data_IF_400450432160
#
_entry.id   IF_400450432160
#
_cell.length_a   1.000
_cell.length_b   1.000
_cell.length_c   1.000
_cell.angle_alpha   90.00
_cell.angle_beta   90.00
_cell.angle_gamma   90.00
#
_symmetry.space_group_name_H-M   'P 1'
#
loop_
_entity.id
_entity.type
_entity.pdbx_description
1 polymer ?
#
# COMPACT_ATOMS: atom_id res chain seq x y z
N UNK A 1 -5.89 15.45 -26.36
CA UNK A 1 -4.85 15.16 -26.45
C UNK A 1 -5.18 13.56 -25.07
N UNK A 2 -4.24 12.84 -25.03
CA UNK A 2 -4.70 11.66 -24.58
C UNK A 2 -4.18 12.55 -22.91
N UNK A 3 -4.45 11.76 -22.04
CA UNK A 3 -3.95 12.58 -20.54
C UNK A 3 -3.50 11.49 -19.93
N UNK A 4 -3.28 10.00 -20.30
CA UNK A 4 -2.84 8.49 -20.19
C UNK A 4 -1.04 8.71 -20.65
N UNK A 5 -1.49 8.75 -22.28
CA UNK A 5 0.26 8.53 -22.75
C UNK A 5 0.88 9.78 -23.53
N UNK A 6 1.71 9.37 -23.41
CA UNK A 6 2.83 10.32 -24.01
C UNK A 6 3.52 10.10 -25.03
N UNK A 7 4.45 10.89 -25.76
CA UNK A 7 4.68 10.55 -27.08
C UNK A 7 5.55 8.92 -27.18
N UNK A 8 6.23 8.91 -26.10
CA UNK A 8 7.35 7.40 -26.51
C UNK A 8 6.19 6.03 -26.55
N UNK A 9 4.96 6.18 -25.37
CA UNK A 9 3.72 5.43 -25.74
C UNK A 9 3.02 5.42 -27.04
N UNK A 10 3.41 6.94 -27.67
CA UNK A 10 2.33 6.85 -28.98
C UNK A 10 3.35 5.98 -29.95
N UNK A 11 4.48 6.04 -30.02
CA UNK A 11 5.80 5.45 -31.09
C UNK A 11 5.40 4.49 -30.86
N UNK A 12 5.54 3.52 -29.55
CA UNK A 12 5.44 1.92 -29.13
C UNK A 12 4.09 1.76 -30.15
N UNK A 13 2.82 2.36 -29.72
CA UNK A 13 1.62 2.21 -30.15
C UNK A 13 1.72 2.36 -31.71
N UNK A 14 1.97 3.07 -32.40
CA UNK A 14 2.30 2.88 -34.04
C UNK A 14 3.16 1.77 -34.29
N UNK A 15 4.35 1.58 -34.02
CA UNK A 15 5.14 0.51 -34.11
C UNK A 15 4.06 -0.52 -34.17
N UNK A 16 3.65 -1.15 -33.26
CA UNK A 16 2.64 -2.44 -32.40
C UNK A 16 1.18 -2.31 -33.72
N UNK A 17 0.93 -1.60 -34.37
CA UNK A 17 -0.48 -1.16 -34.44
C UNK A 17 -1.42 -0.83 -33.81
N UNK A 18 -1.25 -0.62 -32.45
CA UNK A 18 -2.21 -1.08 -31.59
C UNK A 18 -2.82 0.48 -30.87
N UNK A 19 -2.67 2.00 -31.75
CA UNK A 19 -2.80 3.18 -31.85
C UNK A 19 -4.55 3.20 -31.08
N UNK A 20 -5.38 2.16 -31.93
CA UNK A 20 -6.58 2.65 -32.08
C UNK A 20 -7.24 2.23 -30.94
N UNK A 21 -6.62 0.79 -30.78
CA UNK A 21 -6.77 0.09 -29.27
C UNK A 21 -6.79 0.70 -28.10
N UNK A 22 -5.51 1.35 -27.97
CA UNK A 22 -5.34 1.89 -27.35
C UNK A 22 -6.19 3.25 -26.66
N UNK A 23 -6.66 3.78 -27.77
CA UNK A 23 -7.26 5.14 -27.88
C UNK A 23 -8.89 5.00 -27.25
N UNK A 24 -8.78 3.69 -27.83
CA UNK A 24 -10.22 3.17 -27.21
C UNK A 24 -10.72 2.67 -25.91
N UNK A 25 -9.46 1.94 -25.43
CA UNK A 25 -9.68 1.73 -23.98
C UNK A 25 -9.34 2.65 -23.25
N UNK A 26 -8.62 4.09 -23.48
CA UNK A 26 -8.01 5.31 -22.61
C UNK A 26 -9.92 5.38 -22.39
N UNK A 27 -10.60 6.01 -23.32
CA UNK A 27 -12.32 6.69 -23.55
C UNK A 27 -13.39 5.81 -22.68
N UNK A 28 -13.08 4.39 -22.64
CA UNK A 28 -13.68 3.45 -21.98
C UNK A 28 -13.73 3.28 -20.68
N UNK A 29 -12.39 3.00 -20.42
CA UNK A 29 -12.22 2.16 -18.97
C UNK A 29 -11.29 3.48 -17.86
N UNK A 30 -10.92 4.72 -18.45
CA UNK A 30 -9.87 5.39 -17.88
C UNK A 30 -10.86 6.04 -17.03
N UNK A 31 -11.33 6.03 -16.26
CA UNK A 31 -12.30 7.44 -15.30
C UNK A 31 -11.19 8.33 -14.08
N UNK A 32 -11.91 9.39 -13.86
CA UNK A 32 -11.28 10.43 -13.18
C UNK A 32 -11.78 9.85 -11.28
N UNK A 33 -12.96 9.38 -11.39
CA UNK A 33 -13.88 9.07 -9.77
C UNK A 33 -13.58 7.26 -9.83
N UNK A 34 -14.01 7.27 -8.90
CA UNK A 34 -14.45 5.84 -8.28
C UNK A 34 -15.76 6.17 -8.41
N UNK A 35 -16.27 4.30 -8.51
CA UNK A 35 -17.63 4.24 -8.80
C UNK A 35 -17.29 3.51 -7.80
N UNK A 36 -18.75 2.56 -7.82
CA UNK A 36 -19.60 1.80 -6.47
C UNK A 36 -18.97 0.56 -6.95
N UNK A 37 -18.46 -0.13 -8.00
CA UNK A 37 -18.01 -1.49 -8.60
C UNK A 37 -16.33 -1.26 -7.63
N UNK A 38 -15.71 -0.06 -8.29
CA UNK A 38 -14.18 0.40 -7.82
C UNK A 38 -14.36 0.36 -6.13
N UNK A 39 -15.41 0.75 -5.75
CA UNK A 39 -15.56 1.06 -4.17
C UNK A 39 -15.23 -0.15 -3.34
N UNK A 40 -16.21 -1.32 -4.19
CA UNK A 40 -16.37 -2.69 -3.45
C UNK A 40 -14.96 -3.39 -3.99
N UNK A 41 -14.38 -3.24 -4.67
CA UNK A 41 -13.27 -3.42 -5.49
C UNK A 41 -12.32 -3.14 -4.21
N UNK A 42 -11.99 -1.79 -4.06
CA UNK A 42 -11.03 -1.25 -3.88
C UNK A 42 -11.01 -1.73 -1.65
N UNK A 43 -12.48 -1.45 -1.26
CA UNK A 43 -12.55 -1.67 0.15
C UNK A 43 -12.78 -3.13 0.76
N UNK A 44 -12.58 -4.02 -0.48
CA UNK A 44 -12.72 -5.01 0.23
C UNK A 44 -11.29 -6.06 -0.21
N UNK A 45 -10.11 -5.04 -0.30
CA UNK A 45 -8.56 -5.57 -0.53
C UNK A 45 -8.16 -5.49 1.03
N UNK A 46 -7.30 -6.38 1.46
CA UNK A 46 -6.44 -6.27 3.06
C UNK A 46 -5.34 -5.75 2.46
N UNK A 47 -4.85 -6.15 1.22
CA UNK A 47 -3.31 -5.21 0.85
C UNK A 47 -3.23 -4.14 -0.65
N UNK A 48 -2.23 -3.12 -0.75
CA UNK A 48 -2.03 -2.83 -1.78
C UNK A 48 -0.85 -2.50 -2.03
N UNK A 49 -0.13 -2.12 -3.45
CA UNK A 49 1.15 -2.15 -3.56
C UNK A 49 1.42 -0.49 -4.17
N UNK A 50 1.95 0.71 -2.80
CA UNK A 50 2.05 1.95 -3.15
C UNK A 50 3.53 2.26 -3.58
N UNK A 51 3.35 2.82 -4.87
CA UNK A 51 4.19 3.85 -5.65
C UNK A 51 4.54 5.23 -4.91
N UNK A 52 5.36 5.91 -5.18
CA UNK A 52 6.39 7.03 -4.73
C UNK A 52 7.23 7.22 -5.35
N UNK A 53 7.62 8.51 -5.55
CA UNK A 53 9.36 8.86 -5.99
C UNK A 53 9.92 9.45 -4.28
N UNK A 54 10.77 8.87 -4.63
CA UNK A 54 12.35 9.92 -4.11
C UNK A 54 12.32 10.76 -4.17
N UNK A 55 13.74 11.64 -3.25
CA UNK A 55 14.16 12.86 -3.38
C UNK A 55 15.24 12.80 -4.83
N UNK A 56 15.60 11.44 -4.95
CA UNK A 56 16.50 11.20 -6.39
C UNK A 56 15.54 11.25 -7.35
N UNK A 57 14.45 11.12 -7.40
CA UNK A 57 13.47 10.57 -8.92
C UNK A 57 13.65 9.38 -9.00
N UNK A 58 13.95 8.34 -7.79
CA UNK A 58 13.81 6.97 -8.30
C UNK A 58 12.23 6.35 -7.63
N UNK A 59 11.58 5.99 -8.61
CA UNK A 59 10.17 5.27 -8.30
C UNK A 59 10.62 4.32 -7.16
N UNK A 60 9.71 4.19 -5.66
CA UNK A 60 9.96 3.36 -4.77
C UNK A 60 8.49 2.51 -5.14
N UNK A 61 8.51 1.29 -4.45
CA UNK A 61 6.64 0.22 -4.58
C UNK A 61 7.21 -0.32 -3.00
N UNK A 62 6.11 -0.07 -2.41
CA UNK A 62 6.11 -0.49 -0.66
C UNK A 62 4.55 -1.19 -0.67
N UNK A 63 4.36 -2.39 0.11
CA UNK A 63 3.38 -3.16 0.12
C UNK A 63 2.27 -2.54 1.23
N UNK A 64 1.38 -2.05 1.58
CA UNK A 64 0.64 -1.61 2.54
C UNK A 64 -0.87 -2.85 2.63
N UNK A 65 -0.79 -3.25 4.00
CA UNK A 65 -1.48 -3.95 4.52
C UNK A 65 -2.30 -3.73 5.34
N UNK A 66 -3.37 -4.18 5.56
CA UNK A 66 -4.88 -4.16 6.85
C UNK A 66 -5.54 -5.25 6.65
N UNK A 67 -7.03 -4.72 7.42
CA UNK A 67 -8.20 -5.79 7.27
C UNK A 67 -8.92 -5.73 5.71
N UNK A 68 -9.51 -6.10 5.52
CA UNK A 68 -10.27 -5.23 4.81
C UNK A 68 -11.35 -4.66 5.14
N UNK A 69 -11.85 -3.32 3.98
CA UNK A 69 -12.10 -1.99 4.57
C UNK A 69 -11.23 -1.29 5.40
N UNK A 70 -10.26 -1.65 5.63
CA UNK A 70 -8.88 -0.51 5.82
C UNK A 70 -8.78 0.43 4.86
N UNK A 71 -8.41 0.55 3.57
CA UNK A 71 -8.54 1.70 2.62
C UNK A 71 -10.24 1.68 1.98
N UNK A 72 -10.21 3.13 2.73
CA UNK A 72 -11.57 3.39 2.46
C UNK A 72 -11.89 4.71 0.96
N UNK A 73 -12.92 4.54 0.57
CA UNK A 73 -13.79 5.67 -0.65
C UNK A 73 -14.62 6.13 0.32
N UNK A 74 -13.64 7.76 0.56
CA UNK A 74 -13.92 8.46 1.53
C UNK A 74 -15.37 9.85 0.63
N UNK A 75 -14.85 9.56 -0.66
CA UNK A 75 -15.79 10.31 -1.54
C UNK A 75 -15.52 9.97 -3.55
N UNK A 76 -16.32 9.43 -3.89
CA UNK A 76 -15.89 9.42 -5.50
C UNK A 76 -14.86 10.15 -5.89
N UNK A 77 -13.87 11.18 -5.65
CA UNK A 77 -12.30 11.36 -6.02
C UNK A 77 -11.56 11.49 -4.53
N UNK A 78 -12.02 11.02 -4.07
CA UNK A 78 -10.63 10.31 -2.47
C UNK A 78 -11.04 8.88 -1.93
N UNK A 79 -9.68 8.73 -1.69
CA UNK A 79 -9.21 6.99 -0.82
C UNK A 79 -8.74 7.84 0.23
N UNK A 80 -8.90 7.35 0.95
CA UNK A 80 -7.96 7.62 2.41
C UNK A 80 -7.00 5.65 3.22
N UNK A 81 -6.22 5.94 3.38
CA UNK A 81 -6.05 4.12 4.45
C UNK A 81 -4.78 5.36 5.64
N UNK A 82 -5.11 4.16 6.77
CA UNK A 82 -3.93 4.29 7.63
C UNK A 82 -2.73 4.01 7.32
N UNK A 83 -1.48 4.68 8.06
CA UNK A 83 -0.14 4.61 7.93
C UNK A 83 0.01 3.80 9.63
N UNK A 84 0.53 2.37 9.64
CA UNK A 84 0.75 1.39 10.80
C UNK A 84 1.83 1.80 11.08
N UNK A 85 2.41 1.60 12.61
CA UNK A 85 3.54 0.86 13.07
C UNK A 85 4.82 0.23 12.40
N UNK A 86 5.86 0.90 11.72
CA UNK A 86 7.08 0.62 10.68
C UNK A 86 7.84 0.36 11.62
N UNK A 87 9.10 0.52 10.46
CA UNK A 87 10.45 -0.15 10.82
C UNK A 87 10.99 1.48 11.18
N UNK A 88 10.11 2.55 11.39
CA UNK A 88 10.79 4.05 11.69
C UNK A 88 11.07 5.15 10.67
N UNK A 89 11.61 4.12 9.61
CA UNK A 89 12.02 4.95 8.11
C UNK A 89 10.85 6.21 7.22
N UNK A 90 9.67 5.82 7.82
CA UNK A 90 8.70 6.51 7.17
C UNK A 90 8.89 7.07 5.44
N UNK A 91 9.79 5.94 5.18
CA UNK A 91 10.18 6.02 3.81
C UNK A 91 9.05 6.67 2.63
N UNK A 92 8.02 5.98 2.80
CA UNK A 92 6.96 6.18 1.62
C UNK A 92 6.15 7.72 2.02
N UNK A 93 6.01 7.85 3.62
CA UNK A 93 5.34 8.77 3.83
C UNK A 93 6.26 10.01 3.99
N UNK A 94 7.44 9.79 4.12
CA UNK A 94 8.32 11.03 3.80
C UNK A 94 8.10 11.45 1.96
N UNK A 95 8.54 10.57 1.17
CA UNK A 95 8.39 10.46 -0.25
C UNK A 95 7.48 11.43 -0.60
N UNK A 96 6.12 11.24 0.23
CA UNK A 96 4.21 11.72 -0.34
C UNK A 96 4.90 13.53 0.02
N UNK A 97 5.23 13.68 1.79
CA UNK A 97 5.77 14.75 2.21
C UNK A 97 6.48 15.76 1.05
N UNK A 98 7.35 14.89 0.41
CA UNK A 98 8.08 15.94 -0.95
C UNK A 98 7.24 16.55 -2.10
N UNK A 99 6.51 14.81 -2.36
CA UNK A 99 6.01 14.94 -3.87
C UNK A 99 4.86 14.00 -3.67
N UNK A 100 4.17 14.81 -3.84
CA UNK A 100 2.48 14.10 -3.72
C UNK A 100 1.92 12.91 -4.81
N UNK A 101 2.94 13.02 -5.64
CA UNK A 101 2.14 12.05 -6.78
C UNK A 101 2.66 10.60 -6.35
N UNK A 102 1.43 9.82 -6.81
CA UNK A 102 1.44 8.16 -6.55
C UNK A 102 0.63 7.21 -7.14
N UNK A 103 1.56 6.04 -7.05
CA UNK A 103 0.23 5.48 -7.68
C UNK A 103 -0.33 4.11 -7.07
N UNK A 104 -0.86 3.38 -7.25
CA UNK A 104 -1.71 2.56 -6.18
C UNK A 104 -1.84 1.45 -7.17
N UNK A 105 -1.51 0.12 -6.98
CA UNK A 105 -2.09 -1.13 -7.40
C UNK A 105 -2.83 -2.02 -6.38
N UNK A 106 -4.29 -1.82 -7.06
CA UNK A 106 -4.64 -3.33 -5.89
C UNK A 106 -4.77 -4.59 -6.48
N UNK A 107 -4.25 -5.54 -5.81
CA UNK A 107 -4.89 -6.73 -6.86
C UNK A 107 -5.76 -7.62 -6.02
N UNK A 108 -6.55 -8.83 -6.80
CA UNK A 108 -6.83 -9.49 -6.27
C UNK A 108 -6.52 -11.13 -6.95
N UNK A 109 -5.67 -11.75 -5.89
CA UNK A 109 -4.98 -13.04 -6.35
C UNK A 109 -5.97 -14.21 -6.52
N UNK A 110 -7.03 -14.07 -5.13
CA UNK A 110 -8.18 -14.95 -5.09
C UNK A 110 -8.90 -15.20 -6.25
N UNK A 111 -9.61 -14.24 -6.93
CA UNK A 111 -10.32 -14.25 -8.32
C UNK A 111 -9.73 -13.10 -9.60
N UNK A 112 -8.88 -13.74 -9.59
CA UNK A 112 -7.69 -12.32 -10.77
C UNK A 112 -8.58 -11.50 -11.19
N UNK A 113 -7.67 -10.15 -10.38
CA UNK A 113 -8.39 -9.09 -11.01
C UNK A 113 -7.07 -7.93 -10.61
N UNK A 114 -7.06 -6.75 -10.92
CA UNK A 114 -6.52 -5.44 -10.64
C UNK A 114 -6.62 -4.20 -11.04
N UNK A 115 -6.54 -3.31 -9.80
CA UNK A 115 -7.04 -1.83 -10.08
C UNK A 115 -5.93 -1.05 -10.04
N UNK A 116 -6.09 -0.42 -10.80
CA UNK A 116 -4.86 1.13 -10.89
C UNK A 116 -5.43 2.16 -10.63
N UNK A 117 -4.48 2.74 -9.85
CA UNK A 117 -5.20 4.46 -9.38
C UNK A 117 -3.72 5.22 -9.16
N UNK A 118 -4.26 6.68 -10.09
CA UNK A 118 -2.83 7.50 -9.99
C UNK A 118 -3.57 8.54 -9.46
N UNK A 119 -3.03 9.44 -8.65
CA UNK A 119 -3.12 10.77 -7.68
C UNK A 119 -2.08 11.64 -6.68
N UNK A 120 -2.70 12.55 -5.93
CA UNK A 120 -1.85 13.13 -5.39
C UNK A 120 -1.99 13.09 -3.99
N UNK A 121 -1.22 12.54 -3.08
CA UNK A 121 -1.47 12.34 -1.75
C UNK A 121 -0.93 13.02 -1.07
N UNK A 122 -1.89 13.46 0.51
CA UNK A 122 -1.57 13.94 1.58
C UNK A 122 -1.22 12.72 2.73
N UNK A 123 -0.16 13.72 4.02
CA UNK A 123 -0.47 12.57 5.04
C UNK A 123 0.04 13.23 6.32
N UNK A 124 -1.31 12.77 7.16
CA UNK A 124 -2.08 14.00 8.75
C UNK A 124 -2.14 12.60 9.55
N UNK A 125 -1.35 13.20 10.93
CA UNK A 125 -1.41 13.11 12.07
C UNK A 125 -2.80 13.65 13.00
N UNK A 126 -3.52 14.42 12.29
CA UNK A 126 -4.26 15.01 12.54
C UNK A 126 -5.64 15.12 12.29
N UNK A 127 -5.62 14.09 11.07
CA UNK A 127 -6.81 13.67 10.09
C UNK A 127 -8.26 12.94 11.13
N UNK A 128 -9.42 13.23 11.00
CA UNK A 128 -10.46 13.02 11.78
C UNK A 128 -10.57 11.39 11.55
N UNK A 129 -10.60 11.00 10.30
CA UNK A 129 -10.16 9.05 10.42
C UNK A 129 -9.57 8.62 11.55
N UNK A 130 -8.21 9.26 11.58
CA UNK A 130 -7.34 8.30 12.59
C UNK A 130 -7.77 8.12 13.79
N UNK A 131 -8.76 8.44 14.09
CA UNK A 131 -9.59 7.83 15.45
C UNK A 131 -10.81 6.46 15.23
N UNK A 132 -11.06 6.30 14.09
CA UNK A 132 -11.68 5.50 13.62
C UNK A 132 -10.81 3.62 13.37
N UNK A 133 -9.44 3.95 13.47
CA UNK A 133 -8.11 2.88 12.91
C UNK A 133 -6.96 2.73 14.11
N UNK A 134 -7.81 1.72 15.02
CA UNK A 134 -7.22 1.40 15.91
C UNK A 134 -5.18 1.09 15.47
N UNK A 135 -4.18 1.85 16.18
CA UNK A 135 -2.89 1.64 16.47
C UNK A 135 -2.44 2.40 15.11
N UNK A 136 -3.43 3.33 14.69
CA UNK A 136 -2.49 4.12 13.38
C UNK A 136 -1.88 5.12 13.68
N UNK A 137 -1.30 5.45 13.04
CA UNK A 137 -0.40 6.46 13.48
C UNK A 137 -0.36 7.66 12.52
N UNK A 138 -0.65 7.43 11.35
CA UNK A 138 -1.21 8.51 10.56
C UNK A 138 -1.93 8.35 9.41
N UNK A 139 -2.87 9.11 8.30
CA UNK A 139 -3.99 9.00 7.74
C UNK A 139 -3.30 9.80 6.29
N UNK A 140 -3.39 8.72 5.53
CA UNK A 140 -3.13 8.97 4.23
C UNK A 140 -4.47 9.29 2.81
N UNK A 141 -4.58 10.38 2.43
CA UNK A 141 -5.64 10.71 1.64
C UNK A 141 -4.98 10.89 0.33
N UNK A 142 -5.64 10.36 -0.54
CA UNK A 142 -5.33 10.99 -1.94
C UNK A 142 -6.35 11.24 -2.66
N UNK A 143 -6.31 12.13 -3.52
CA UNK A 143 -7.16 13.05 -4.35
C UNK A 143 -7.09 12.31 -5.75
N UNK A 144 -8.01 11.16 -6.41
CA UNK A 144 -8.09 10.57 -7.29
C UNK A 144 -7.66 11.20 -8.76
N UNK A 145 -7.03 11.07 -9.60
CA UNK A 145 -6.46 11.78 -10.92
C UNK A 145 -7.07 10.59 -12.01
N UNK A 146 -6.65 9.20 -11.64
CA UNK A 146 -6.97 8.66 -12.47
C UNK A 146 -7.29 6.96 -12.15
N UNK A 147 -8.42 6.46 -12.16
CA UNK A 147 -8.77 4.94 -11.86
C UNK A 147 -9.23 3.83 -13.61
N UNK A 148 -8.19 3.03 -13.29
CA UNK A 148 -8.49 1.31 -14.06
C UNK A 148 -8.63 0.88 -13.88
N UNK A 149 -9.63 -0.33 -14.54
CA UNK A 149 -9.04 -1.72 -14.20
C UNK A 149 -8.11 -2.53 -15.27
N UNK A 150 -7.53 -2.97 -15.00
CA UNK A 150 -6.38 -4.19 -16.11
C UNK A 150 -6.94 -5.36 -16.35
N UNK A 151 -6.52 -6.10 -17.84
CA UNK A 151 -6.62 -7.51 -17.51
C UNK A 151 -6.05 -8.74 -16.97
N UNK A 152 -6.87 -9.57 -16.09
CA UNK A 152 -5.99 -9.98 -15.14
C UNK A 152 -4.95 -11.25 -15.89
N UNK A 153 -4.66 -11.37 -16.98
CA UNK A 153 -3.69 -12.10 -17.65
C UNK A 153 -2.46 -11.86 -17.07
N UNK A 154 -1.63 -13.07 -16.70
CA UNK A 154 -0.99 -13.71 -15.68
C UNK A 154 -0.82 -13.46 -14.61
N UNK A 155 -1.85 -12.85 -14.34
CA UNK A 155 -1.93 -13.00 -12.33
C UNK A 155 -2.52 -14.50 -12.10
N UNK A 156 -1.56 -15.76 -11.21
CA UNK A 156 -1.71 -16.36 -10.58
C UNK A 156 -2.74 -16.46 -9.80
N UNK A 157 -3.83 -17.33 -9.98
CA UNK A 157 -4.52 -17.88 -8.50
C UNK A 157 -3.87 -18.34 -7.51
N UNK A 158 -4.01 -17.62 -6.17
CA UNK A 158 -3.65 -17.89 -4.93
C UNK A 158 -4.60 -18.01 -4.07
N UNK A 159 -4.46 -18.65 -2.95
CA UNK A 159 -5.72 -18.70 -1.59
C UNK A 159 -5.00 -18.10 -0.42
N UNK A 160 -5.66 -17.17 -0.08
CA UNK A 160 -5.26 -16.80 1.44
C UNK A 160 -5.01 -17.90 2.45
N UNK A 161 -4.07 -18.06 3.21
CA UNK A 161 -3.81 -19.31 4.18
C UNK A 161 -4.55 -18.47 5.40
N UNK A 162 -3.93 -17.19 6.18
CA UNK A 162 -4.03 -16.65 7.27
C UNK A 162 -4.18 -15.10 6.95
N UNK A 163 -4.82 -14.34 7.68
CA UNK A 163 -4.10 -12.61 8.10
C UNK A 163 -3.11 -12.57 8.54
N UNK A 164 -2.58 -11.33 8.54
CA UNK A 164 -1.36 -10.97 9.24
C UNK A 164 -1.53 -11.21 10.78
N UNK A 165 -0.93 -11.77 11.55
CA UNK A 165 -0.71 -11.10 13.24
C UNK A 165 -0.90 -9.47 13.81
N UNK A 166 -0.11 -9.14 12.61
CA UNK A 166 -0.04 -7.60 12.78
C UNK A 166 -1.04 -6.70 12.17
N UNK A 167 -2.01 -7.42 11.58
CA UNK A 167 -3.15 -6.04 11.50
C UNK A 167 -4.38 -5.92 12.59
N UNK A 168 -3.64 -4.87 13.05
CA UNK A 168 -4.43 -4.18 14.55
C UNK A 168 -5.85 -5.06 14.34
N UNK A 169 -6.16 -5.49 15.52
CA UNK A 169 -7.53 -5.99 15.67
C UNK A 169 -7.78 -5.50 17.39
N UNK A 170 -9.31 -5.28 17.72
CA UNK A 170 -9.89 -5.15 18.93
C UNK A 170 -9.77 -6.24 20.34
N UNK A 171 -9.44 -7.51 19.16
CA UNK A 171 -10.01 -9.06 20.29
C UNK A 171 -8.40 -8.89 20.53
N UNK A 172 -7.15 -7.93 20.03
CA UNK A 172 -5.57 -8.56 20.74
C UNK A 172 -4.82 -7.62 20.36
N UNK A 173 -3.52 -7.12 21.76
CA UNK A 173 -2.43 -6.28 21.21
C UNK A 173 -1.98 -6.96 20.31
N UNK A 174 -1.34 -6.09 19.16
CA UNK A 174 -0.92 -6.45 18.10
C UNK A 174 0.91 -6.93 18.74
N UNK A 175 1.41 -7.72 18.22
CA UNK A 175 2.30 -8.29 18.84
C UNK A 175 3.50 -7.47 18.57
N UNK A 176 4.69 -7.42 19.13
CA UNK A 176 6.03 -6.21 18.55
C UNK A 176 6.58 -7.38 17.61
N UNK A 177 6.71 -6.26 16.66
CA UNK A 177 7.86 -7.02 15.21
C UNK A 177 8.81 -8.01 15.81
N UNK A 178 9.30 -9.21 15.34
CA UNK A 178 10.36 -9.77 15.60
C UNK A 178 11.74 -8.91 15.41
N UNK A 179 12.17 -8.52 14.78
CA UNK A 179 13.38 -7.65 14.01
C UNK A 179 13.44 -6.21 15.44
N UNK A 180 12.46 -5.93 16.21
CA UNK A 180 12.50 -5.26 16.84
C UNK A 180 13.48 -5.81 18.27
N UNK A 181 13.56 -6.85 18.34
CA UNK A 181 14.41 -7.87 19.10
C UNK A 181 15.22 -8.20 19.69
N UNK A 182 16.29 -7.31 17.75
CA UNK A 182 17.58 -7.83 18.20
C UNK A 182 18.41 -6.98 18.82
N UNK A 183 19.12 -7.39 18.83
CA UNK A 183 20.28 -6.72 19.52
C UNK A 183 20.63 -5.62 19.68
N UNK A 184 21.30 -5.53 18.24
CA UNK A 184 21.87 -4.07 17.66
C UNK A 184 20.76 -3.11 17.32
N UNK A 185 19.23 -3.06 17.65
CA UNK A 185 18.48 -2.16 17.84
C UNK A 185 18.49 -1.92 19.22
N UNK A 186 18.93 -2.42 20.20
CA UNK A 186 18.19 -1.88 21.47
C UNK A 186 18.18 -0.99 21.96
N UNK A 187 19.28 0.01 21.56
CA UNK A 187 19.58 0.90 22.28
C UNK A 187 19.12 2.26 21.83
N UNK A 188 18.62 1.28 20.40
CA UNK A 188 17.58 2.84 19.41
C UNK A 188 16.35 2.60 19.59
N UNK A 189 15.58 1.97 19.66
CA UNK A 189 14.52 1.50 20.11
C UNK A 189 13.43 2.58 20.69
N UNK A 190 12.47 3.10 19.92
CA UNK A 190 11.84 4.40 19.96
C UNK A 190 10.95 4.34 21.29
N UNK A 191 10.58 5.16 22.17
CA UNK A 191 10.04 4.75 23.61
C UNK A 191 8.72 4.09 23.81
N UNK A 192 7.66 4.20 22.49
CA UNK A 192 6.47 2.97 22.70
C UNK A 192 7.18 1.68 23.11
N UNK A 193 8.53 1.41 22.51
CA UNK A 193 8.86 -0.20 22.22
C UNK A 193 9.77 -0.39 23.43
N UNK A 194 10.46 0.46 24.13
CA UNK A 194 11.20 -0.32 25.08
C UNK A 194 10.07 -0.99 26.06
N UNK A 195 10.93 -1.87 26.52
CA UNK A 195 10.41 -3.22 27.29
C UNK A 195 9.53 -4.08 26.75
N UNK A 196 9.38 -4.12 25.55
CA UNK A 196 8.19 -4.96 24.57
C UNK A 196 9.05 -6.07 24.25
N UNK A 197 10.46 -5.59 24.01
CA UNK A 197 11.50 -7.50 23.89
C UNK A 197 11.45 -8.24 24.52
N UNK A 198 11.45 -8.01 25.87
CA UNK A 198 11.81 -8.73 26.82
C UNK A 198 10.37 -9.64 27.48
N UNK A 199 8.94 -8.83 26.83
CA UNK A 199 7.80 -9.64 26.96
C UNK A 199 7.47 -10.16 25.71
N UNK A 200 8.04 -9.98 24.82
CA UNK A 200 7.72 -10.65 23.65
C UNK A 200 8.91 -11.97 23.60
N UNK A 201 9.38 -12.56 24.41
CA UNK A 201 10.68 -13.72 24.61
C UNK A 201 11.89 -13.23 24.47
N UNK A 202 12.59 -12.04 24.97
CA UNK A 202 13.63 -11.27 25.30
C UNK A 202 14.33 -11.03 23.79
N UNK A 203 15.54 -10.56 23.87
CA UNK A 203 16.46 -9.79 23.43
C UNK A 203 16.91 -11.53 22.01
N UNK A 204 17.38 -11.40 21.08
CA UNK A 204 17.76 -12.38 19.73
C UNK A 204 18.92 -11.58 18.79
N UNK A 205 19.55 -12.33 18.42
CA UNK A 205 20.45 -12.38 17.44
C UNK A 205 20.33 -11.98 16.42
N UNK A 206 21.13 -11.46 15.29
CA UNK A 206 20.41 -11.51 14.22
C UNK A 206 20.59 -13.01 13.08
N UNK A 207 21.59 -13.55 13.78
CA UNK A 207 21.34 -15.17 12.85
C UNK A 207 19.86 -15.65 13.73
N UNK A 208 19.90 -15.46 14.76
CA UNK A 208 18.31 -15.97 15.54
C UNK A 208 17.18 -15.26 14.78
N UNK A 209 17.38 -13.91 14.64
CA UNK A 209 16.12 -13.75 13.55
C UNK A 209 16.01 -14.08 12.22
N UNK A 210 17.30 -14.48 11.84
CA UNK A 210 17.32 -14.73 10.11
C UNK A 210 16.82 -16.11 9.87
N UNK A 211 16.95 -17.40 11.20
CA UNK A 211 16.98 -18.65 11.36
C UNK A 211 15.35 -18.37 11.08
N UNK A 212 14.34 -17.22 11.94
CA UNK A 212 13.22 -17.38 12.20
C UNK A 212 12.59 -16.93 10.94
N UNK A 213 13.02 -16.06 10.20
CA UNK A 213 12.22 -15.77 8.50
C UNK A 213 12.15 -16.77 7.71
N UNK A 214 13.20 -17.82 7.66
CA UNK A 214 13.68 -18.91 6.86
C UNK A 214 12.32 -19.63 7.43
N UNK A 215 12.03 -19.80 8.27
CA UNK A 215 11.02 -20.84 8.58
C UNK A 215 9.60 -20.01 8.94
N UNK A 216 9.44 -18.76 8.40
CA UNK A 216 8.49 -18.09 8.21
C UNK A 216 7.41 -17.95 9.76
N UNK A 217 8.29 -17.68 10.97
CA UNK A 217 7.90 -17.03 12.22
C UNK A 217 8.01 -15.94 12.38
N UNK A 218 8.13 -14.90 11.74
CA UNK A 218 8.25 -13.49 12.16
C UNK A 218 6.93 -12.60 11.62
#
# INVERSE_FOLDING_TARGET
MSNVYGEEHRKLQEQFSTRKLADRLEETIVKTEVDEMDRGFIESRDFFFLSTVDQNGHPTVSYKGGGPGFVRVVDPSTVAFPSYDGNGMFFSMGNIAANPKVGILFIDFENPNRLRLHGEASVSADDPLLASYQEAELIVRIKVSKIWVNCPRYIPQMKRVKPSAYVPSPACETPLATWKRIDFVQDVLPPKDLGRPEKAGGVITIEEYIAKVVQGET
#
